data_IF_396306643108
#
_entry.id   IF_396306643108
#
_cell.length_a   1.000
_cell.length_b   1.000
_cell.length_c   1.000
_cell.angle_alpha   90.00
_cell.angle_beta   90.00
_cell.angle_gamma   90.00
#
_symmetry.space_group_name_H-M   'P 1'
#
loop_
_entity.id
_entity.type
_entity.pdbx_description
1 polymer ?
#
# COMPACT_ATOMS: atom_id res chain seq x y z
N UNK A 1 16.90 -12.37 -16.86
CA UNK A 1 15.68 -12.33 -15.48
C UNK A 1 15.29 -11.11 -16.16
N UNK A 2 14.03 -10.80 -16.14
CA UNK A 2 13.28 -9.08 -16.07
C UNK A 2 13.73 -8.43 -14.75
N UNK A 3 13.34 -8.64 -13.92
CA UNK A 3 13.46 -8.05 -12.11
C UNK A 3 14.34 -8.66 -11.58
N UNK A 4 15.25 -7.67 -11.28
CA UNK A 4 16.27 -8.43 -10.27
C UNK A 4 15.56 -9.05 -9.18
N UNK A 5 16.45 -9.81 -8.42
CA UNK A 5 16.01 -10.32 -7.20
C UNK A 5 15.80 -9.31 -6.00
N UNK A 6 16.64 -8.65 -5.84
CA UNK A 6 16.89 -7.60 -4.60
C UNK A 6 15.54 -6.67 -5.32
N UNK A 7 14.75 -6.54 -6.49
CA UNK A 7 13.65 -5.52 -6.85
C UNK A 7 12.36 -6.42 -6.52
N UNK A 8 12.30 -7.89 -6.83
CA UNK A 8 11.62 -8.85 -6.23
C UNK A 8 10.80 -8.66 -4.81
N UNK A 9 12.05 -8.93 -4.20
CA UNK A 9 12.07 -8.60 -2.63
C UNK A 9 11.45 -7.91 -2.13
N UNK A 10 12.45 -6.07 -2.83
CA UNK A 10 11.95 -5.06 -1.91
C UNK A 10 10.07 -4.80 -2.43
N UNK A 11 9.84 -5.20 -3.60
CA UNK A 11 8.21 -4.96 -3.90
C UNK A 11 7.64 -6.11 -3.36
N UNK A 12 7.97 -6.97 -2.75
CA UNK A 12 7.21 -8.02 -2.22
C UNK A 12 7.39 -7.96 -1.22
N UNK A 13 7.62 -6.86 -0.18
CA UNK A 13 7.65 -6.29 0.94
C UNK A 13 7.46 -4.74 1.19
N UNK A 14 6.14 -4.82 1.75
CA UNK A 14 5.79 -3.45 1.87
C UNK A 14 6.02 -2.61 3.20
N UNK A 15 6.84 -3.18 3.68
CA UNK A 15 8.14 -2.10 5.09
C UNK A 15 9.20 -1.91 4.39
N UNK A 16 10.16 -2.53 3.11
CA UNK A 16 10.67 -2.21 2.88
C UNK A 16 10.55 -1.59 1.46
N UNK A 17 9.26 -1.58 0.61
CA UNK A 17 9.01 -0.54 -0.41
C UNK A 17 8.53 0.65 0.42
N UNK A 18 7.37 0.98 1.56
CA UNK A 18 7.48 2.12 2.24
C UNK A 18 8.64 3.08 2.47
N UNK A 19 9.93 2.14 3.06
CA UNK A 19 11.10 3.09 3.89
C UNK A 19 11.77 3.52 3.06
N UNK A 20 11.65 3.00 1.09
CA UNK A 20 12.40 3.32 0.31
C UNK A 20 11.44 4.45 -0.53
N UNK A 21 10.53 4.28 -0.65
CA UNK A 21 9.39 5.46 -1.24
C UNK A 21 9.90 6.86 -0.04
N UNK A 22 9.83 6.48 1.20
CA UNK A 22 9.76 7.89 2.01
C UNK A 22 11.62 8.11 2.02
N UNK A 23 12.38 7.72 2.02
CA UNK A 23 13.54 7.82 2.04
C UNK A 23 13.99 8.49 0.41
N UNK A 24 13.37 8.59 -0.51
CA UNK A 24 13.59 9.11 -1.83
C UNK A 24 12.31 10.14 -1.88
N UNK A 25 11.94 10.67 -0.59
CA UNK A 25 10.46 11.66 -0.39
C UNK A 25 9.65 11.39 -1.46
N UNK A 26 9.13 9.99 -1.90
CA UNK A 26 8.27 10.25 -2.86
C UNK A 26 6.75 10.00 -1.86
N UNK A 27 5.78 10.69 -2.38
CA UNK A 27 4.55 10.72 -1.83
C UNK A 27 3.58 9.37 -1.22
N UNK A 28 3.88 9.06 -0.29
CA UNK A 28 3.03 7.99 0.21
C UNK A 28 2.34 7.80 1.68
N UNK A 29 1.36 7.63 1.85
CA UNK A 29 0.70 7.10 3.11
C UNK A 29 1.13 7.10 4.37
N UNK A 30 1.12 8.08 5.45
CA UNK A 30 1.72 7.72 6.39
C UNK A 30 1.75 6.23 7.12
N UNK A 31 2.97 6.42 7.52
CA UNK A 31 2.95 4.48 7.88
C UNK A 31 4.42 4.41 9.17
N UNK A 32 3.64 3.66 9.69
CA UNK A 32 3.88 3.11 11.36
C UNK A 32 3.93 1.71 10.88
N UNK A 33 5.09 1.27 12.13
CA UNK A 33 5.57 -0.24 12.42
C UNK A 33 5.81 -0.25 13.39
N UNK A 34 5.39 -1.83 13.51
CA UNK A 34 5.04 -2.05 15.34
C UNK A 34 5.58 -3.54 15.23
N UNK A 35 6.49 -3.71 16.24
CA UNK A 35 7.29 -5.13 16.38
C UNK A 35 6.67 -6.34 17.86
N UNK A 36 5.76 -5.18 18.01
CA UNK A 36 4.95 -6.15 19.39
C UNK A 36 3.58 -5.30 19.57
N UNK A 37 2.88 -6.02 19.95
CA UNK A 37 1.03 -5.73 20.18
C UNK A 37 1.29 -4.73 21.20
N UNK A 38 2.40 -4.34 22.13
CA UNK A 38 1.86 -3.40 22.99
C UNK A 38 2.51 -2.14 22.00
N UNK A 39 3.43 -2.41 21.33
CA UNK A 39 4.02 -1.01 20.27
C UNK A 39 2.95 -0.40 19.54
N UNK A 40 1.92 -1.28 18.86
CA UNK A 40 1.14 -1.28 18.44
C UNK A 40 0.23 -0.42 18.65
N UNK A 41 -1.02 -0.98 19.75
CA UNK A 41 -1.56 -0.26 20.54
C UNK A 41 -1.34 1.02 20.73
N UNK A 42 0.13 1.43 21.57
CA UNK A 42 0.41 2.85 21.58
C UNK A 42 0.58 3.49 20.33
N UNK A 43 1.28 3.15 19.07
CA UNK A 43 1.44 3.72 17.97
C UNK A 43 -0.70 4.41 17.18
N UNK A 44 -1.75 3.37 17.77
CA UNK A 44 -3.45 3.65 17.27
C UNK A 44 -3.13 4.61 18.04
N UNK A 45 -2.92 4.45 19.55
CA UNK A 45 -3.67 5.34 20.76
C UNK A 45 -2.96 6.97 20.44
N UNK A 46 -1.65 6.93 19.74
CA UNK A 46 -0.81 8.72 19.17
C UNK A 46 -1.56 8.95 17.89
N UNK A 47 -1.87 8.00 16.92
CA UNK A 47 -2.65 8.13 15.11
C UNK A 47 -3.66 8.82 15.38
N UNK A 48 -4.51 7.34 16.19
CA UNK A 48 -5.99 7.88 15.78
C UNK A 48 -6.54 6.96 14.76
N UNK A 49 -8.12 6.83 14.46
CA UNK A 49 -8.38 6.24 13.59
C UNK A 49 -9.33 7.12 12.88
N UNK A 50 -9.19 6.74 10.97
CA UNK A 50 -9.32 5.49 10.58
C UNK A 50 -7.66 5.07 10.28
N UNK A 51 -7.35 4.14 10.48
CA UNK A 51 -6.16 3.15 10.06
C UNK A 51 -6.28 2.35 8.64
N UNK A 52 -5.38 1.30 8.30
CA UNK A 52 -5.43 0.04 7.69
C UNK A 52 -4.46 -1.05 7.74
N UNK A 53 -4.38 -1.45 8.83
CA UNK A 53 -3.63 -2.88 8.81
C UNK A 53 -3.31 -3.08 7.53
N UNK A 54 -1.98 -4.05 7.67
CA UNK A 54 -1.72 -5.03 6.02
C UNK A 54 -0.86 -5.88 6.86
N UNK A 55 -0.90 -7.02 6.02
CA UNK A 55 0.17 -7.77 6.08
C UNK A 55 1.60 -7.63 5.60
N UNK A 56 2.73 -7.34 6.24
CA UNK A 56 3.83 -7.15 5.15
C UNK A 56 4.11 -7.94 3.79
N UNK A 57 4.01 -9.23 4.15
CA UNK A 57 3.88 -10.19 2.57
C UNK A 57 2.91 -10.20 2.14
N UNK A 58 2.50 -10.35 0.98
CA UNK A 58 1.14 -10.73 0.89
C UNK A 58 0.33 -9.77 0.09
N UNK A 59 -0.54 -10.38 -1.68
CA UNK A 59 -0.81 -9.70 -2.61
C UNK A 59 -2.44 -10.19 -2.42
N UNK A 60 -2.83 -9.48 -3.40
CA UNK A 60 -4.78 -9.64 -3.74
C UNK A 60 -5.36 -8.95 -2.62
N UNK A 61 -4.84 -7.89 -1.86
CA UNK A 61 -5.81 -7.34 -0.79
C UNK A 61 -6.27 -8.08 0.28
N UNK A 62 -5.63 -9.60 0.12
CA UNK A 62 -5.30 -10.02 1.28
C UNK A 62 -5.12 -9.65 2.89
N UNK A 63 -5.75 -9.72 4.12
CA UNK A 63 -5.86 -9.57 5.35
C UNK A 63 -5.30 -8.03 5.24
N UNK A 64 -5.98 -7.11 4.50
CA UNK A 64 -5.83 -5.77 4.67
C UNK A 64 -7.45 -5.29 5.01
N UNK A 65 -7.03 -4.80 6.35
CA UNK A 65 -8.07 -4.63 6.99
C UNK A 65 -8.28 -3.17 7.55
N UNK A 66 -9.46 -2.34 7.52
CA UNK A 66 -9.61 -1.56 8.01
C UNK A 66 -10.09 -1.29 9.55
N UNK A 67 -9.32 -0.37 10.03
CA UNK A 67 -9.31 -0.09 12.00
C UNK A 67 -10.55 1.43 12.02
N UNK A 68 -11.49 0.73 11.69
CA UNK A 68 -12.54 2.11 12.51
C UNK A 68 -12.46 3.17 13.59
N UNK A 69 -12.15 2.04 14.73
CA UNK A 69 -12.31 2.00 16.04
C UNK A 69 -11.22 1.21 16.80
N UNK A 70 -11.16 1.44 17.92
CA UNK A 70 -10.05 0.87 18.96
C UNK A 70 -10.68 -0.66 19.21
N UNK A 71 -12.13 -0.91 19.52
CA UNK A 71 -12.37 -2.24 19.42
C UNK A 71 -11.81 -3.39 18.68
N UNK A 72 -12.05 -2.56 17.11
CA UNK A 72 -11.92 -3.18 16.21
C UNK A 72 -10.74 -3.47 15.58
N UNK A 73 -9.31 -2.60 16.71
CA UNK A 73 -8.11 -2.88 16.26
C UNK A 73 -7.40 -3.83 17.66
N UNK A 74 -8.10 -3.68 18.76
CA UNK A 74 -7.82 -4.62 19.70
C UNK A 74 -8.17 -5.92 19.36
N UNK A 75 -9.30 -6.34 18.29
CA UNK A 75 -9.51 -7.72 18.35
C UNK A 75 -8.39 -8.46 17.16
N UNK A 76 -8.32 -7.60 16.14
CA UNK A 76 -7.48 -7.60 15.41
C UNK A 76 -6.03 -7.68 15.96
N UNK A 77 -5.48 -7.02 16.79
CA UNK A 77 -4.25 -7.49 17.20
C UNK A 77 -4.00 -8.41 18.29
N UNK A 78 -4.76 -8.61 19.31
CA UNK A 78 -5.17 -10.19 20.03
C UNK A 78 -5.31 -11.12 18.94
N UNK A 79 -6.04 -11.48 18.01
CA UNK A 79 -5.84 -12.39 16.77
C UNK A 79 -4.44 -12.37 16.11
N UNK A 80 -4.18 -11.24 16.04
CA UNK A 80 -2.33 -11.64 15.46
C UNK A 80 -1.28 -12.38 16.62
N UNK A 81 -1.62 -11.82 18.06
CA UNK A 81 -0.66 -12.62 18.75
C UNK A 81 -0.77 -14.15 19.40
N UNK A 82 -2.10 -14.34 18.79
CA UNK A 82 -2.18 -15.91 19.21
C UNK A 82 -1.63 -16.67 17.55
N UNK A 83 -1.14 -16.19 16.72
CA UNK A 83 -0.91 -16.76 15.05
C UNK A 83 0.32 -16.74 15.49
N UNK A 84 0.66 -17.88 15.14
CA UNK A 84 2.37 -18.81 15.40
C UNK A 84 3.25 -17.98 14.27
N UNK A 85 2.94 -17.01 13.34
CA UNK A 85 3.77 -16.94 11.91
C UNK A 85 4.64 -15.44 12.55
N UNK A 86 5.88 -15.67 12.48
CA UNK A 86 6.40 -14.36 12.73
C UNK A 86 6.28 -12.99 12.40
N UNK A 87 6.19 -13.40 10.80
CA UNK A 87 5.48 -11.69 10.25
C UNK A 87 4.29 -11.48 10.71
N UNK A 88 3.15 -12.26 11.12
CA UNK A 88 2.44 -11.90 12.19
C UNK A 88 1.94 -10.97 12.88
N UNK A 89 3.42 -11.25 13.48
CA UNK A 89 3.96 -9.96 14.44
C UNK A 89 4.26 -8.62 14.43
N UNK A 90 4.49 -9.10 13.11
CA UNK A 90 4.72 -7.38 12.26
C UNK A 90 3.54 -6.48 12.02
N UNK A 91 3.41 -5.30 13.03
CA UNK A 91 2.15 -4.50 12.55
C UNK A 91 2.36 -3.37 11.71
N UNK A 92 1.87 -3.42 10.42
CA UNK A 92 2.12 -2.50 9.84
C UNK A 92 0.62 -1.54 9.43
N UNK A 93 0.85 -0.58 10.20
CA UNK A 93 -0.19 0.47 10.10
C UNK A 93 -0.63 1.61 9.13
N UNK A 94 -1.36 1.69 8.65
CA UNK A 94 -1.14 3.01 7.25
C UNK A 94 -2.64 3.68 7.08
N UNK A 95 -2.37 4.90 6.61
CA UNK A 95 -3.39 6.22 7.28
C UNK A 95 -4.64 5.37 6.27
N UNK A 96 -5.20 5.50 6.29
CA UNK A 96 -6.70 5.24 5.48
C UNK A 96 -7.05 6.51 4.21
N UNK A 97 -7.09 6.35 3.27
CA UNK A 97 -7.19 7.83 2.36
C UNK A 97 -7.95 8.11 1.82
N UNK A 98 -8.68 8.90 2.36
CA UNK A 98 -9.46 9.62 1.57
C UNK A 98 -9.73 10.12 -0.38
N UNK A 99 -10.52 9.01 -0.60
CA UNK A 99 -10.14 8.69 -2.18
C UNK A 99 -11.35 8.42 -2.25
N UNK A 100 -11.46 8.46 -3.79
CA UNK A 100 -12.53 7.89 -4.66
C UNK A 100 -12.65 6.46 -4.49
N UNK A 101 -13.73 5.98 -4.80
CA UNK A 101 -13.83 4.21 -4.93
C UNK A 101 -13.29 3.76 -5.97
N UNK A 102 -11.65 3.78 -5.83
CA UNK A 102 -10.80 3.32 -7.07
C UNK A 102 -9.49 3.95 -6.73
N UNK A 103 -8.63 3.61 -7.24
CA UNK A 103 -7.19 3.78 -7.27
C UNK A 103 -6.60 3.49 -9.32
N UNK A 104 -5.59 3.86 -8.85
CA UNK A 104 -4.64 3.69 -10.26
C UNK A 104 -3.58 2.75 -10.45
N UNK A 105 -3.83 1.55 -11.21
CA UNK A 105 -2.42 0.76 -11.64
C UNK A 105 -1.81 1.13 -13.12
N UNK A 106 -0.99 1.59 -12.17
CA UNK A 106 0.17 2.26 -13.48
C UNK A 106 1.63 1.30 -13.77
N UNK A 107 1.76 0.59 -14.85
CA UNK A 107 2.79 -0.19 -15.94
C UNK A 107 4.09 0.49 -16.14
N UNK A 108 4.79 0.35 -15.47
CA UNK A 108 6.16 0.86 -15.64
C UNK A 108 7.05 0.03 -16.32
N UNK A 109 8.07 0.60 -17.26
CA UNK A 109 9.28 -0.53 -17.92
C UNK A 109 10.24 0.43 -17.40
N UNK A 110 11.18 0.08 -16.86
CA UNK A 110 12.67 1.00 -16.96
C UNK A 110 11.58 1.95 -15.80
N UNK A 111 11.69 3.66 -16.23
CA UNK A 111 11.20 4.21 -15.14
C UNK A 111 10.60 5.15 -16.48
N UNK A 112 9.53 4.53 -17.53
CA UNK A 112 8.70 5.15 -18.21
C UNK A 112 7.12 4.41 -17.84
N UNK A 113 5.73 5.22 -17.30
CA UNK A 113 4.78 4.66 -17.47
C UNK A 113 4.07 4.35 -18.95
N UNK A 114 3.81 3.20 -19.06
CA UNK A 114 3.61 2.73 -20.30
C UNK A 114 1.81 2.73 -20.56
N UNK A 115 1.47 2.18 -19.51
CA UNK A 115 0.08 2.15 -19.37
C UNK A 115 -1.06 2.22 -17.81
N UNK A 116 -2.08 2.62 -17.89
CA UNK A 116 -2.76 2.87 -16.69
C UNK A 116 -3.83 2.71 -17.03
N UNK A 117 -4.83 1.83 -15.52
CA UNK A 117 -5.91 1.64 -15.54
C UNK A 117 -6.51 2.12 -14.20
N UNK A 118 -7.69 2.41 -14.07
CA UNK A 118 -8.46 2.61 -13.05
C UNK A 118 -9.32 0.94 -12.59
N UNK A 119 -9.16 0.73 -11.06
CA UNK A 119 -9.35 -0.48 -10.66
C UNK A 119 -10.98 0.05 -9.91
N UNK A 120 -11.93 0.26 -10.17
CA UNK A 120 -13.33 0.49 -9.09
C UNK A 120 -13.59 -0.43 -8.35
N UNK A 121 -14.18 0.01 -7.61
CA UNK A 121 -14.85 -0.99 -6.41
C UNK A 121 -16.28 -0.49 -6.05
N UNK A 122 -17.66 -1.12 -6.31
CA UNK A 122 -18.64 -0.28 -5.64
C UNK A 122 -18.63 -0.78 -4.23
N UNK A 123 -18.75 -1.91 -3.56
CA UNK A 123 -19.08 -2.65 -2.83
C UNK A 123 -17.97 -2.69 -1.59
N UNK A 124 -17.01 -2.50 -1.55
CA UNK A 124 -15.03 -2.48 -1.31
C UNK A 124 -14.50 -1.38 -1.19
N UNK A 125 -14.25 -0.94 0.18
CA UNK A 125 -12.55 -0.20 0.30
C UNK A 125 -11.19 -1.14 -0.82
N UNK A 126 -11.50 -1.91 -1.08
CA UNK A 126 -10.49 -2.18 -1.57
C UNK A 126 -10.79 -2.52 -3.34
N UNK A 127 -9.76 -2.44 -3.79
CA UNK A 127 -9.83 -2.24 -5.21
C UNK A 127 -8.84 -3.17 -6.44
N UNK A 128 -8.89 -4.54 -5.83
CA UNK A 128 -8.56 -5.81 -6.35
C UNK A 128 -9.03 -6.01 -7.30
N UNK A 129 -8.72 -6.57 -8.71
CA UNK A 129 -9.24 -6.85 -9.55
C UNK A 129 -9.73 -8.42 -9.24
N UNK A 130 -8.58 -9.10 -8.65
CA UNK A 130 -9.14 -10.56 -7.62
C UNK A 130 -10.42 -10.40 -6.89
N UNK A 131 -10.70 -9.33 -6.93
CA UNK A 131 -11.72 -9.30 -5.29
C UNK A 131 -13.37 -8.48 -6.02
N UNK A 132 -13.18 -8.54 -7.48
CA UNK A 132 -14.30 -8.41 -8.07
C UNK A 132 -14.16 -6.53 -8.31
N UNK A 133 -13.29 -5.93 -8.56
CA UNK A 133 -13.01 -4.33 -8.97
C UNK A 133 -13.16 -4.64 -10.21
N UNK A 134 -13.68 -3.57 -11.00
CA UNK A 134 -13.53 -3.82 -12.78
C UNK A 134 -12.46 -2.60 -13.53
N UNK A 135 -11.86 -2.89 -14.06
CA UNK A 135 -10.74 -1.84 -14.86
C UNK A 135 -11.42 -0.87 -15.65
N UNK A 136 -10.62 -0.05 -15.74
CA UNK A 136 -11.53 0.92 -16.70
C UNK A 136 -10.35 1.55 -17.15
N UNK A 137 -10.24 2.44 -18.77
CA UNK A 137 -9.19 3.29 -19.13
C UNK A 137 -8.27 4.42 -17.91
N UNK A 138 -7.76 4.39 -18.52
CA UNK A 138 -6.93 5.80 -17.47
C UNK A 138 -5.44 6.08 -18.38
N UNK A 139 -5.94 7.46 -18.49
CA UNK A 139 -5.02 7.74 -19.53
C UNK A 139 -3.75 8.86 -18.56
N UNK A 140 -2.29 8.72 -19.43
CA UNK A 140 -1.60 8.30 -17.93
C UNK A 140 -0.94 10.25 -18.26
N UNK A 141 -0.94 11.00 -16.96
CA UNK A 141 -0.95 12.18 -16.90
C UNK A 141 0.90 12.45 -16.58
N UNK A 142 1.34 13.66 -16.71
CA UNK A 142 2.27 14.02 -16.56
C UNK A 142 2.81 13.56 -15.23
N UNK A 143 1.72 13.83 -14.23
CA UNK A 143 2.29 13.75 -12.87
C UNK A 143 2.15 12.00 -12.78
N UNK A 144 1.49 11.41 -12.94
CA UNK A 144 1.68 9.71 -13.10
C UNK A 144 2.87 9.53 -13.55
N UNK A 145 3.23 10.40 -14.56
CA UNK A 145 4.68 9.24 -15.04
C UNK A 145 5.55 9.86 -14.37
N UNK A 146 5.71 11.22 -13.95
CA UNK A 146 7.17 11.53 -12.86
C UNK A 146 7.04 10.59 -11.91
N UNK A 147 5.68 10.44 -10.65
CA UNK A 147 5.82 9.67 -9.82
C UNK A 147 6.07 8.40 -9.89
N UNK A 148 5.53 7.60 -11.00
CA UNK A 148 5.85 6.50 -11.44
C UNK A 148 7.69 5.93 -11.46
N UNK A 149 7.98 7.32 -12.59
CA UNK A 149 9.92 7.33 -12.60
C UNK A 149 10.18 7.22 -11.42
N UNK A 150 9.72 8.36 -10.28
CA UNK A 150 10.49 8.09 -9.53
C UNK A 150 10.61 6.81 -8.44
N UNK A 151 9.58 6.54 -8.35
CA UNK A 151 8.84 4.93 -7.48
C UNK A 151 9.66 3.68 -8.07
N UNK A 152 9.78 3.46 -9.23
CA UNK A 152 10.44 2.74 -9.93
C UNK A 152 11.93 2.33 -10.10
N UNK A 153 12.67 4.24 -9.65
CA UNK A 153 14.19 4.05 -9.51
C UNK A 153 14.31 3.30 -8.09
N UNK A 154 13.44 4.01 -7.45
CA UNK A 154 13.71 4.28 -5.57
C UNK A 154 13.80 2.63 -5.60
N UNK A 155 12.94 1.92 -6.23
CA UNK A 155 13.10 0.47 -6.19
C UNK A 155 13.65 -0.37 -7.19
N UNK A 156 14.73 0.22 -8.04
CA UNK A 156 15.78 -0.45 -8.40
C UNK A 156 15.21 -0.36 -10.07
N UNK A 157 14.14 0.00 -10.44
CA UNK A 157 13.54 -0.35 -11.85
C UNK A 157 12.88 -1.86 -12.17
N UNK A 158 12.87 -2.33 -13.36
CA UNK A 158 12.22 -3.76 -14.01
C UNK A 158 11.14 -3.36 -14.53
N UNK A 159 10.24 -3.89 -14.61
CA UNK A 159 9.03 -4.42 -14.92
C UNK A 159 7.66 -4.11 -13.40
N UNK A 160 7.16 -2.99 -13.40
CA UNK A 160 6.53 -3.22 -12.34
C UNK A 160 4.88 -2.42 -12.56
N UNK A 161 3.92 -2.56 -11.24
CA UNK A 161 3.00 -2.42 -10.99
C UNK A 161 2.56 -1.27 -9.83
N UNK A 162 2.92 -0.02 -10.27
CA UNK A 162 2.86 0.77 -9.32
C UNK A 162 1.26 1.32 -9.42
N UNK A 163 1.21 0.92 -7.57
CA UNK A 163 -0.32 1.54 -7.16
C UNK A 163 -0.68 3.34 -6.68
N UNK A 164 -1.65 3.81 -7.24
CA UNK A 164 -1.41 5.22 -7.05
C UNK A 164 -3.13 5.18 -6.67
N UNK A 165 -2.91 6.25 -5.65
CA UNK A 165 -4.19 6.43 -4.82
C UNK A 165 -4.26 8.20 -4.64
N UNK A 166 -5.80 8.48 -5.47
CA UNK A 166 -6.01 10.21 -5.35
C UNK A 166 -6.72 10.58 -4.07
N UNK A 167 -5.56 11.01 -3.16
CA UNK A 167 -5.64 11.45 -1.85
C UNK A 167 -6.06 12.73 -2.11
N UNK A 168 -7.68 13.22 -1.36
CA UNK A 168 -8.44 14.97 -1.53
C UNK A 168 -7.55 16.10 -1.26
N UNK A 169 -6.30 15.70 -0.34
CA UNK A 169 -5.88 16.89 0.29
C UNK A 169 -4.08 16.85 -0.14
N UNK A 170 -3.86 15.69 -0.66
CA UNK A 170 -2.07 15.77 -0.71
C UNK A 170 -1.98 14.68 -2.74
N UNK A 171 -3.13 14.83 -3.06
CA UNK A 171 -2.99 15.32 -4.65
C UNK A 171 -2.23 13.09 -4.57
N UNK A 172 -1.74 13.13 -5.76
CA UNK A 172 -1.31 11.78 -5.94
C UNK A 172 -0.59 11.03 -5.01
N UNK A 173 -0.59 9.62 -4.38
CA UNK A 173 0.03 8.75 -3.13
C UNK A 173 0.73 7.43 -3.68
N UNK A 174 1.76 7.14 -3.12
CA UNK A 174 1.99 5.98 -3.36
C UNK A 174 1.51 4.99 -2.89
#
# INVERSE_FOLDING_TARGET
VINKFNVSTICGNKLLTSMLLKKNNIPTPKTYFSFSADAARENLDKVGYPLVIKPVIGSWGRNVIPLKDKDTADAIIEQREITDGPLDRIFYLQEMIDRPPRDIRVITIGDKAVTAMYRKSSDSFKTNIALGAEPEICDITNEMEDLCAKASKAVGGGILGVDLMEDKEKGLVV
#
